data_IF_784431381671
#
_entry.id   IF_784431381671
#
_cell.length_a   1.000
_cell.length_b   1.000
_cell.length_c   1.000
_cell.angle_alpha   90.00
_cell.angle_beta   90.00
_cell.angle_gamma   90.00
#
_symmetry.space_group_name_H-M   'P 1'
#
loop_
_entity.id
_entity.type
_entity.pdbx_description
1 polymer ?
#
# COMPACT_ATOMS: atom_id res chain seq x y z
N UNK A 1 13.78 25.31 -5.93
CA UNK A 1 14.56 24.11 -5.70
C UNK A 1 13.80 23.02 -4.56
N UNK A 2 13.18 22.32 -4.76
CA UNK A 2 12.35 21.39 -3.69
C UNK A 2 14.26 20.81 -2.94
N UNK A 3 14.30 21.19 -1.64
CA UNK A 3 15.55 20.43 -0.69
C UNK A 3 14.57 19.05 -0.05
N UNK A 4 14.73 17.68 -0.76
CA UNK A 4 14.11 16.92 0.21
C UNK A 4 15.41 16.59 1.71
N UNK A 5 14.41 16.54 2.65
CA UNK A 5 15.18 16.14 3.73
C UNK A 5 15.85 14.81 3.23
N UNK A 6 17.24 14.39 3.92
CA UNK A 6 18.13 13.58 2.91
C UNK A 6 17.66 12.04 4.26
N UNK A 7 16.91 12.17 5.22
CA UNK A 7 16.37 10.85 6.14
C UNK A 7 14.83 10.98 5.62
N UNK A 8 14.22 10.60 4.37
CA UNK A 8 13.13 10.26 3.88
C UNK A 8 12.83 9.31 2.77
N UNK A 9 11.64 8.23 3.63
CA UNK A 9 12.19 7.24 2.23
C UNK A 9 11.39 7.87 0.99
N UNK A 10 12.18 7.13 -0.08
CA UNK A 10 11.58 7.06 -1.74
C UNK A 10 10.04 7.45 -1.77
N UNK A 11 9.24 6.45 -0.90
CA UNK A 11 7.89 6.61 -1.17
C UNK A 11 7.33 8.34 0.00
N UNK A 12 7.92 8.39 0.61
CA UNK A 12 7.33 9.70 0.99
C UNK A 12 7.83 11.01 -0.12
N UNK A 13 9.13 10.82 -0.86
CA UNK A 13 9.47 11.61 -1.28
C UNK A 13 8.62 12.19 -2.51
N UNK A 14 8.48 10.67 -3.05
CA UNK A 14 7.47 10.67 -4.76
C UNK A 14 5.89 10.96 -3.86
N UNK A 15 5.51 11.08 -3.28
CA UNK A 15 4.23 11.46 -2.12
C UNK A 15 4.33 13.09 -2.22
N UNK A 16 5.18 13.49 -1.36
CA UNK A 16 5.23 14.86 -1.60
C UNK A 16 5.34 15.70 -2.61
N UNK A 17 6.46 15.39 -3.64
CA UNK A 17 6.43 15.61 -5.29
C UNK A 17 4.84 15.90 -5.81
N UNK A 18 4.26 14.75 -5.59
CA UNK A 18 2.76 14.46 -6.44
C UNK A 18 1.64 15.48 -5.58
N UNK A 19 2.24 16.03 -4.27
CA UNK A 19 1.65 17.30 -3.69
C UNK A 19 1.77 18.26 -3.66
N UNK A 20 2.90 18.48 -3.85
CA UNK A 20 3.18 19.79 -4.55
C UNK A 20 2.98 20.14 -5.91
N UNK A 21 2.95 18.99 -7.08
CA UNK A 21 2.07 19.17 -8.48
C UNK A 21 0.79 19.36 -7.71
N UNK A 22 -0.03 18.92 -6.79
CA UNK A 22 -1.41 18.99 -7.27
C UNK A 22 -1.60 20.37 -6.70
N UNK A 23 -0.90 21.49 -5.84
CA UNK A 23 -0.85 22.63 -6.00
C UNK A 23 -0.64 23.59 -6.89
N UNK A 24 0.16 22.89 -7.70
CA UNK A 24 0.68 23.69 -8.89
C UNK A 24 -0.46 23.63 -10.10
N UNK A 25 -0.86 22.14 -10.38
CA UNK A 25 -1.96 21.77 -11.20
C UNK A 25 -3.15 21.87 -11.04
N UNK A 26 -3.42 22.18 -9.58
CA UNK A 26 -5.34 22.71 -9.50
C UNK A 26 -4.94 23.70 -8.93
N UNK A 27 -4.86 25.48 -9.47
CA UNK A 27 -4.51 26.45 -9.02
C UNK A 27 -6.25 26.97 -8.91
N UNK A 28 -7.40 26.81 -9.06
CA UNK A 28 -8.92 26.68 -9.11
C UNK A 28 -9.50 25.87 -8.21
N UNK A 29 -9.29 24.61 -7.68
CA UNK A 29 -10.23 23.99 -7.01
C UNK A 29 -10.44 24.54 -5.97
N UNK A 30 -10.98 25.36 -5.07
CA UNK A 30 -11.55 25.96 -4.02
C UNK A 30 -11.71 27.20 -3.78
N UNK A 31 -12.72 28.13 -5.03
CA UNK A 31 -13.52 28.82 -4.72
C UNK A 31 -14.80 28.59 -4.02
N UNK A 32 -15.47 27.50 -3.91
CA UNK A 32 -16.14 26.45 -3.12
C UNK A 32 -16.16 26.24 -1.90
N UNK A 33 -14.30 26.16 -1.55
CA UNK A 33 -13.83 25.24 -0.44
C UNK A 33 -13.29 26.43 0.69
N UNK A 34 -13.96 26.55 1.22
CA UNK A 34 -14.45 27.30 2.31
C UNK A 34 -12.57 27.18 2.96
N UNK A 35 -12.08 26.09 3.54
CA UNK A 35 -11.05 26.01 4.89
C UNK A 35 -9.85 25.08 4.41
N UNK A 36 -8.74 26.00 4.83
CA UNK A 36 -7.43 25.22 4.49
C UNK A 36 -7.29 23.92 4.34
N UNK A 37 -8.13 23.20 5.09
CA UNK A 37 -8.19 21.66 5.59
C UNK A 37 -8.72 20.82 4.56
N UNK A 38 -9.39 21.77 3.72
CA UNK A 38 -10.37 20.84 2.93
C UNK A 38 -9.34 20.84 1.56
N UNK A 39 -8.83 21.64 1.59
CA UNK A 39 -7.99 21.84 0.49
C UNK A 39 -6.94 20.90 0.31
N UNK A 40 -6.37 21.30 1.44
CA UNK A 40 -5.18 19.76 1.76
C UNK A 40 -5.75 18.05 1.83
N UNK A 41 -6.71 18.18 2.05
CA UNK A 41 -7.46 17.05 1.94
C UNK A 41 -7.91 16.63 0.22
N UNK A 42 -7.88 17.51 -0.38
CA UNK A 42 -8.15 17.55 -1.89
C UNK A 42 -6.81 17.46 -2.43
N UNK A 43 -6.02 18.11 -1.70
CA UNK A 43 -4.22 18.09 -2.60
C UNK A 43 -3.86 16.28 -2.34
N UNK A 44 -4.10 15.76 -1.16
CA UNK A 44 -3.76 14.66 -0.68
C UNK A 44 -4.68 13.26 -1.62
N UNK A 45 -5.82 13.43 -1.53
CA UNK A 45 -6.57 12.47 -2.79
C UNK A 45 -6.11 12.76 -4.28
N UNK A 46 -5.70 14.04 -4.74
CA UNK A 46 -5.21 13.82 -6.16
C UNK A 46 -4.30 13.03 -5.79
N UNK A 47 -3.11 13.48 -5.00
CA UNK A 47 -1.69 12.98 -4.71
C UNK A 47 -1.78 11.65 -4.98
N UNK A 48 -2.73 10.97 -4.17
CA UNK A 48 -2.73 9.52 -4.03
C UNK A 48 -3.56 8.85 -5.35
N UNK A 49 -4.60 9.81 -6.11
CA UNK A 49 -4.92 9.05 -7.66
C UNK A 49 -3.93 9.44 -8.66
N UNK A 50 -2.89 10.48 -8.79
CA UNK A 50 -2.02 10.25 -9.53
C UNK A 50 -1.15 9.47 -9.59
N UNK A 51 -0.74 8.99 -8.33
CA UNK A 51 0.08 8.09 -8.08
C UNK A 51 -0.46 6.19 -8.19
N UNK A 52 -1.37 6.52 -7.70
CA UNK A 52 -2.26 5.08 -7.84
C UNK A 52 -3.23 5.34 -8.66
N UNK A 53 -3.68 5.30 -9.94
CA UNK A 53 -4.62 5.23 -10.68
C UNK A 53 -6.18 4.62 -10.58
N UNK A 54 -7.10 5.07 -10.37
CA UNK A 54 -8.70 4.10 -10.10
C UNK A 54 -8.68 2.70 -10.62
N UNK A 55 -8.86 3.53 -12.05
CA UNK A 55 -8.80 2.26 -12.90
C UNK A 55 -8.07 1.49 -13.31
N UNK A 56 -6.69 1.32 -13.14
CA UNK A 56 -5.82 0.43 -13.41
C UNK A 56 -5.64 -0.46 -11.78
N UNK A 57 -5.98 0.67 -10.84
CA UNK A 57 -5.84 -0.54 -9.13
C UNK A 57 -7.17 -1.57 -9.16
N UNK A 58 -8.00 -1.06 -10.15
CA UNK A 58 -9.61 -1.80 -10.32
C UNK A 58 -9.58 -3.09 -11.41
N UNK A 59 -8.88 -2.88 -12.12
CA UNK A 59 -7.96 -4.18 -13.03
C UNK A 59 -7.15 -4.70 -12.43
N UNK A 60 -6.43 -4.05 -11.48
CA UNK A 60 -5.83 -5.39 -11.14
C UNK A 60 -6.28 -6.10 -10.19
N UNK A 61 -6.71 -5.46 -8.90
CA UNK A 61 -7.15 -5.60 -8.09
C UNK A 61 -8.58 -6.80 -7.81
N UNK A 62 -9.47 -5.54 -8.69
CA UNK A 62 -10.95 -5.94 -8.74
C UNK A 62 -11.79 -4.70 -7.75
N UNK A 63 -13.32 -4.71 -7.98
CA UNK A 63 -13.49 -3.97 -7.24
C UNK A 63 -13.83 -3.69 -5.72
N UNK A 64 -13.95 -5.24 -5.19
CA UNK A 64 -13.78 -5.25 -3.66
C UNK A 64 -13.34 -6.59 -3.34
N UNK A 65 -12.69 -6.41 -2.23
CA UNK A 65 -11.70 -7.16 -1.66
C UNK A 65 -12.09 -7.77 -0.03
N UNK A 66 -12.35 -8.66 -0.03
CA UNK A 66 -12.40 -9.04 1.50
C UNK A 66 -11.45 -9.22 2.33
N UNK A 67 -9.98 -9.59 1.98
CA UNK A 67 -9.02 -9.83 2.38
C UNK A 67 -7.63 -9.52 1.50
N UNK A 68 -6.72 -9.43 1.91
CA UNK A 68 -5.79 -8.87 1.37
C UNK A 68 -4.91 -9.95 1.91
N UNK A 69 -3.06 -10.87 1.24
CA UNK A 69 -2.23 -10.92 1.86
C UNK A 69 -1.84 -10.40 1.83
N UNK A 70 -0.21 -10.14 3.48
CA UNK A 70 0.73 -9.38 3.36
C UNK A 70 1.61 -9.13 2.29
N UNK A 71 1.95 -10.50 1.65
CA UNK A 71 2.76 -10.25 0.76
C UNK A 71 2.13 -9.50 -0.38
N UNK A 72 1.32 -9.76 -0.87
CA UNK A 72 0.10 -9.06 -1.56
C UNK A 72 0.19 -7.41 -1.85
N UNK A 73 -0.30 -6.90 -1.19
CA UNK A 73 -0.07 -5.61 -0.23
C UNK A 73 1.27 -5.06 -0.44
N UNK A 74 2.44 -5.61 -0.19
CA UNK A 74 3.82 -5.34 -0.28
C UNK A 74 4.49 -4.66 -1.69
N UNK A 75 3.85 -6.57 -2.56
CA UNK A 75 4.43 -6.43 -3.64
C UNK A 75 3.49 -5.05 -4.98
N UNK A 76 2.09 -4.70 -4.46
CA UNK A 76 1.70 -4.07 -4.67
C UNK A 76 2.30 -2.40 -4.77
N UNK A 77 2.41 -2.04 -3.11
CA UNK A 77 3.13 -0.96 -2.91
C UNK A 77 4.18 -0.53 -3.48
N UNK A 78 5.45 -1.90 -3.79
CA UNK A 78 6.16 -1.62 -4.54
C UNK A 78 6.12 -1.37 -6.13
N UNK A 79 5.08 -1.99 -6.20
CA UNK A 79 4.58 -1.81 -7.69
C UNK A 79 4.13 -0.42 -7.90
N UNK A 80 3.33 0.29 -7.41
CA UNK A 80 2.93 1.67 -7.43
C UNK A 80 4.04 2.37 -6.80
N UNK A 81 5.06 2.28 -6.21
CA UNK A 81 6.32 2.73 -5.54
C UNK A 81 5.80 3.70 -4.31
N UNK A 82 4.76 3.39 -3.58
CA UNK A 82 3.66 4.51 -2.75
C UNK A 82 4.38 3.60 -1.21
N UNK A 83 4.24 4.51 -0.32
CA UNK A 83 3.95 3.77 1.26
C UNK A 83 3.19 2.61 1.36
N UNK A 84 3.60 1.31 2.00
CA UNK A 84 1.88 0.97 2.54
C UNK A 84 0.74 1.28 2.86
N UNK A 85 1.19 2.65 3.84
CA UNK A 85 -0.26 3.44 4.68
C UNK A 85 -0.81 4.54 3.24
N UNK A 86 -0.11 4.75 3.04
CA UNK A 86 -0.94 5.62 1.49
C UNK A 86 -1.71 4.37 0.46
N UNK A 87 -0.98 3.20 0.30
CA UNK A 87 -1.58 2.09 -0.30
C UNK A 87 -3.13 1.79 -0.10
N UNK A 88 -2.91 1.26 1.21
CA UNK A 88 -4.22 1.13 1.89
C UNK A 88 -5.31 2.20 2.30
N UNK A 89 -4.82 3.71 2.44
CA UNK A 89 -5.67 4.61 1.96
C UNK A 89 -6.39 5.01 1.14
N UNK A 90 -5.32 4.94 0.05
CA UNK A 90 -6.20 4.43 -1.36
C UNK A 90 -7.27 3.55 -1.81
N UNK A 91 -6.86 2.07 -1.33
CA UNK A 91 -7.95 1.05 -1.30
C UNK A 91 -9.03 1.46 -0.60
N UNK A 92 -8.81 2.02 0.68
CA UNK A 92 -10.20 2.77 0.81
C UNK A 92 -11.03 3.42 0.69
N UNK A 93 -10.41 5.07 0.22
CA UNK A 93 -10.76 6.19 -0.95
C UNK A 93 -11.26 5.50 -1.99
N UNK A 94 -10.88 4.36 -2.81
CA UNK A 94 -11.74 3.87 -3.89
C UNK A 94 -13.04 2.96 -3.29
N UNK A 95 -13.28 2.84 -2.42
CA UNK A 95 -14.50 1.67 -1.87
C UNK A 95 -13.91 0.12 -2.13
N UNK A 96 -12.52 -0.28 -2.16
CA UNK A 96 -12.52 -2.13 -2.25
C UNK A 96 -11.93 -2.48 -1.10
N UNK A 97 -11.60 -1.41 -0.34
CA UNK A 97 -11.40 -2.41 1.66
C UNK A 97 -12.78 -1.50 2.13
N UNK A 98 -13.08 -2.13 3.47
CA UNK A 98 -14.24 -1.13 4.27
C UNK A 98 -13.60 -0.25 5.41
N UNK A 99 -13.51 0.70 5.71
CA UNK A 99 -13.36 1.32 7.08
C UNK A 99 -13.06 0.65 8.49
N UNK A 100 -13.45 -0.58 8.49
CA UNK A 100 -13.52 -1.51 9.58
C UNK A 100 -12.05 -2.44 9.21
N UNK A 101 -11.81 -2.75 7.90
CA UNK A 101 -10.57 -3.45 7.70
C UNK A 101 -9.65 -2.69 7.88
N UNK A 102 -9.71 -1.73 7.24
CA UNK A 102 -8.17 -0.31 7.45
C UNK A 102 -7.90 -0.55 8.70
N UNK A 103 -9.04 -0.10 10.12
CA UNK A 103 -9.01 -0.03 11.43
C UNK A 103 -8.23 -1.44 11.73
N UNK A 104 -8.72 -2.26 11.20
CA UNK A 104 -7.66 -3.85 12.16
C UNK A 104 -6.32 -3.79 11.21
N UNK A 105 -6.38 -3.45 10.12
CA UNK A 105 -5.07 -3.82 9.75
C UNK A 105 -3.93 -2.53 10.28
N UNK A 106 -4.34 -1.63 10.56
CA UNK A 106 -3.52 -0.62 11.41
C UNK A 106 -3.26 -0.65 12.75
N UNK A 107 -4.20 -2.04 13.89
CA UNK A 107 -3.99 -2.08 15.11
C UNK A 107 -3.52 -4.04 14.73
N UNK A 108 -3.12 -4.47 13.82
CA UNK A 108 -2.33 -5.57 13.97
C UNK A 108 -0.87 -5.80 13.13
N UNK A 109 -0.81 -5.70 11.68
CA UNK A 109 0.11 -6.25 10.79
C UNK A 109 0.56 -4.67 10.17
N UNK A 110 0.11 -3.11 10.08
CA UNK A 110 0.32 -1.90 9.90
C UNK A 110 0.18 -1.36 10.79
N UNK A 111 0.45 -1.86 12.22
CA UNK A 111 0.16 -0.72 13.27
C UNK A 111 1.85 0.14 13.00
N UNK A 112 2.83 -0.48 12.95
CA UNK A 112 3.91 0.38 12.51
C UNK A 112 4.06 1.11 11.67
N UNK A 113 3.49 0.97 10.48
CA UNK A 113 3.71 1.39 8.92
C UNK A 113 3.44 3.08 8.84
N UNK A 114 3.16 4.17 10.02
CA UNK A 114 2.96 5.11 9.92
C UNK A 114 4.57 6.02 10.46
N UNK A 115 5.25 5.06 10.82
CA UNK A 115 6.21 5.50 11.27
C UNK A 115 7.71 4.68 11.16
N UNK A 116 7.49 3.39 10.44
CA UNK A 116 8.22 2.42 9.90
C UNK A 116 7.73 1.69 8.85
N UNK A 117 8.38 2.04 7.72
CA UNK A 117 7.93 1.57 6.36
C UNK A 117 8.34 0.22 6.09
N UNK A 118 7.26 -0.54 5.76
CA UNK A 118 7.42 -2.12 5.08
C UNK A 118 8.57 -2.22 4.18
N UNK A 119 9.52 -3.01 4.20
CA UNK A 119 10.43 -3.39 3.16
C UNK A 119 10.09 -1.84 2.14
N UNK A 120 11.17 -0.79 2.54
CA UNK A 120 11.47 0.36 1.91
C UNK A 120 11.91 0.42 0.68
N UNK A 121 11.70 1.30 -0.07
CA UNK A 121 12.38 1.00 -1.61
C UNK A 121 13.39 1.37 -1.41
N UNK A 122 14.56 0.67 -1.77
CA UNK A 122 15.67 0.79 -1.97
C UNK A 122 16.00 2.49 -2.81
N UNK A 123 17.15 2.98 -2.27
CA UNK A 123 17.65 4.47 -3.06
C UNK A 123 18.48 4.10 -3.66
N UNK A 124 19.63 3.24 -4.08
CA UNK A 124 20.59 2.84 -4.92
C UNK A 124 19.83 1.77 -5.92
N UNK A 125 19.07 1.59 -6.07
CA UNK A 125 18.56 0.17 -6.98
C UNK A 125 18.83 0.64 -8.27
N UNK A 126 20.05 0.06 -8.67
CA UNK A 126 19.61 0.25 -10.19
C UNK A 126 18.52 -0.33 -10.86
N UNK A 127 17.90 0.38 -11.99
CA UNK A 127 16.30 -0.04 -12.81
C UNK A 127 15.90 -1.40 -12.46
N UNK A 128 15.35 -1.53 -11.36
CA UNK A 128 14.79 -2.68 -11.24
C UNK A 128 14.00 -3.92 -12.24
N UNK A 129 15.09 -4.90 -12.29
CA UNK A 129 15.01 -5.76 -12.93
C UNK A 129 13.33 -6.32 -12.90
N UNK A 130 12.24 -5.92 -14.08
CA UNK A 130 11.15 -6.23 -13.72
C UNK A 130 10.74 -7.93 -13.60
N UNK A 131 10.42 -8.20 -12.81
CA UNK A 131 10.09 -9.73 -12.55
C UNK A 131 8.67 -10.10 -12.21
N UNK A 132 7.88 -10.95 -13.38
CA UNK A 132 7.05 -11.38 -13.79
C UNK A 132 6.71 -11.60 -12.37
N UNK A 133 5.42 -11.01 -11.73
CA UNK A 133 4.65 -11.25 -10.52
C UNK A 133 3.72 -11.62 -10.72
N UNK A 134 2.92 -11.43 -11.43
CA UNK A 134 1.44 -11.78 -11.83
C UNK A 134 1.19 -12.92 -11.36
N UNK A 135 1.56 -13.90 -11.58
CA UNK A 135 1.19 -15.62 -11.16
C UNK A 135 1.28 -15.47 -9.28
N UNK A 136 2.20 -14.78 -8.65
CA UNK A 136 2.32 -15.02 -7.36
C UNK A 136 1.22 -14.04 -6.64
N UNK A 137 1.02 -12.95 -7.25
CA UNK A 137 0.37 -12.24 -6.97
C UNK A 137 -1.53 -12.64 -7.18
N UNK A 138 -1.82 -13.68 -8.05
CA UNK A 138 -3.05 -14.52 -8.70
C UNK A 138 -3.12 -15.39 -7.15
N UNK A 139 -1.91 -16.22 -6.47
CA UNK A 139 -2.31 -17.02 -6.02
C UNK A 139 -2.11 -16.92 -4.47
N UNK A 140 -1.52 -15.29 -4.02
CA UNK A 140 -1.60 -14.86 -2.79
C UNK A 140 -2.94 -14.31 -2.76
N UNK A 141 -3.70 -13.99 -3.77
CA UNK A 141 -5.07 -13.24 -3.73
C UNK A 141 -5.98 -14.69 -3.66
N UNK A 142 -5.60 -15.77 -4.22
CA UNK A 142 -6.69 -17.31 -3.93
C UNK A 142 -6.65 -17.51 -2.34
N UNK A 143 -5.58 -17.19 -2.16
CA UNK A 143 -5.28 -18.09 -0.89
C UNK A 143 -6.41 -16.92 0.76
N UNK A 144 -5.71 -15.63 -0.09
CA UNK A 144 -6.10 -14.21 1.09
C UNK A 144 -7.97 -14.63 0.88
N UNK A 145 -8.36 -14.90 0.00
CA UNK A 145 -10.08 -14.76 -0.38
C UNK A 145 -10.85 -16.71 -0.33
N UNK A 146 -9.81 -17.57 0.29
CA UNK A 146 -10.01 -18.63 0.94
C UNK A 146 -10.29 -19.55 -0.47
N UNK A 147 -10.01 -18.90 -1.88
CA UNK A 147 -10.29 -19.93 -2.83
C UNK A 147 -9.54 -21.48 -3.05
N UNK A 148 -8.13 -21.29 -2.16
CA UNK A 148 -7.23 -22.40 -2.08
C UNK A 148 -6.54 -22.26 -1.07
N UNK A 149 -6.80 -23.82 -0.39
CA UNK A 149 -5.86 -24.27 1.27
C UNK A 149 -4.13 -23.80 0.71
N UNK A 150 -3.52 -23.49 2.16
CA UNK A 150 -2.21 -23.52 2.49
C UNK A 150 -1.56 -24.13 1.36
N UNK A 151 -1.62 -25.74 1.80
CA UNK A 151 -1.20 -26.60 1.18
C UNK A 151 -0.58 -26.07 -0.39
N UNK A 152 -1.70 -25.98 -1.00
CA UNK A 152 -2.06 -25.82 -2.66
C UNK A 152 -1.12 -24.86 -2.62
N UNK A 153 -1.58 -23.26 -2.15
CA UNK A 153 -0.54 -22.30 -2.29
C UNK A 153 1.12 -22.46 -2.32
N UNK A 154 1.30 -23.05 -0.93
CA UNK A 154 2.85 -23.17 -1.12
C UNK A 154 3.58 -24.48 -2.10
N UNK A 155 2.49 -25.22 -2.65
CA UNK A 155 2.63 -26.03 -4.13
C UNK A 155 2.49 -25.25 -5.08
N UNK A 156 2.30 -24.25 -5.30
CA UNK A 156 2.42 -23.56 -6.41
C UNK A 156 3.29 -22.30 -6.24
N UNK A 157 3.62 -21.73 -5.20
CA UNK A 157 4.33 -20.57 -5.01
C UNK A 157 6.26 -21.69 -4.64
N UNK A 158 6.19 -22.77 -4.97
CA UNK A 158 7.35 -23.74 -4.45
C UNK A 158 7.90 -23.28 -3.35
N UNK A 159 7.11 -22.89 -2.27
CA UNK A 159 7.94 -22.54 -1.22
C UNK A 159 7.64 -23.57 -0.37
N UNK A 160 8.20 -24.02 0.92
CA UNK A 160 7.72 -24.40 2.58
C UNK A 160 6.14 -23.43 3.12
N UNK A 161 5.70 -24.43 3.29
CA UNK A 161 4.36 -24.35 4.06
C UNK A 161 4.28 -22.86 5.20
N UNK A 162 5.11 -23.06 5.80
CA UNK A 162 5.53 -22.20 7.09
C UNK A 162 5.67 -20.60 6.38
N UNK A 163 6.54 -20.94 5.55
CA UNK A 163 7.26 -19.42 4.53
C UNK A 163 6.20 -19.15 4.07
N UNK A 164 5.15 -19.62 3.42
CA UNK A 164 4.30 -18.80 2.26
C UNK A 164 2.89 -18.41 3.42
N UNK A 165 2.80 -18.92 4.98
CA UNK A 165 1.70 -18.96 6.07
C UNK A 165 2.35 -17.41 6.17
N UNK A 166 3.55 -17.55 6.65
CA UNK A 166 3.76 -15.94 7.22
C UNK A 166 3.93 -14.90 5.96
N UNK A 167 4.01 -15.15 4.85
CA UNK A 167 3.88 -14.40 3.91
C UNK A 167 2.19 -14.15 4.17
N UNK A 168 1.68 -14.69 3.71
CA UNK A 168 0.21 -14.45 4.06
C UNK A 168 -0.74 -13.86 5.17
N UNK A 169 0.12 -13.75 6.75
CA UNK A 169 0.11 -13.03 7.20
C UNK A 169 0.61 -11.77 8.23
N UNK A 170 1.68 -11.90 7.39
CA UNK A 170 2.58 -10.66 7.87
C UNK A 170 3.36 -10.89 8.99
N UNK A 171 4.21 -10.11 9.84
CA UNK A 171 5.33 -10.50 10.78
C UNK A 171 4.21 -10.24 11.91
N UNK A 172 3.84 -11.51 12.36
CA UNK A 172 3.37 -11.06 13.87
C UNK A 172 3.58 -9.68 14.34
N UNK A 173 2.73 -8.92 14.73
CA UNK A 173 2.74 -8.43 15.42
C UNK A 173 3.19 -8.53 17.04
N UNK A 174 4.50 -8.68 17.01
CA UNK A 174 5.12 -9.17 18.63
C UNK A 174 4.24 -8.29 19.59
N UNK A 175 3.56 -9.07 20.13
CA UNK A 175 3.11 -9.18 21.75
C UNK A 175 3.88 -8.43 22.50
N UNK A 176 4.61 -6.93 22.25
CA UNK A 176 5.46 -6.32 23.61
C UNK A 176 4.05 -6.83 24.69
N UNK A 177 4.18 -7.73 25.34
CA UNK A 177 4.28 -7.73 26.30
C UNK A 177 4.90 -6.78 27.25
N UNK A 178 4.35 -5.77 27.64
CA UNK A 178 4.21 -4.92 28.64
C UNK A 178 3.77 -5.11 30.12
N UNK A 179 3.99 -6.26 30.42
CA UNK A 179 4.15 -6.33 31.79
C UNK A 179 5.55 -5.87 32.36
N UNK A 180 5.75 -4.62 32.95
CA UNK A 180 6.00 -4.20 33.96
C UNK A 180 5.41 -3.25 34.77
#
# INVERSE_FOLDING_TARGET
MIVGKNNTTIERRRFTLAHELAHKVIPEIGKEVETEKEKERLMHRFSGAFLMPGEHLKAEIGSTRHAFAYRELIQLKHHYGVSASSFLMRLLALGMVSSDAITTAFRTYARTWKTSEPEPLALSASPRSETPMRFQQLVYRAIAEQMISLPRAAELLNQPMQEVENQVRGPAARHADHRQ
#
